data_IF_766722720555
#
_entry.id   IF_766722720555
#
_cell.length_a   1.000
_cell.length_b   1.000
_cell.length_c   1.000
_cell.angle_alpha   90.00
_cell.angle_beta   90.00
_cell.angle_gamma   90.00
#
_symmetry.space_group_name_H-M   'P 1'
#
loop_
_entity.id
_entity.type
_entity.pdbx_description
1 polymer ?
#
# COMPACT_ATOMS: atom_id res chain seq x y z
N UNK A 1 -10.92 10.71 -9.29
CA UNK A 1 -9.63 10.04 -8.90
C UNK A 1 -9.61 10.15 -7.40
N UNK A 2 -8.94 9.22 -6.83
CA UNK A 2 -8.88 8.95 -5.47
C UNK A 2 -7.62 8.45 -4.91
N UNK A 3 -7.14 8.88 -4.34
CA UNK A 3 -5.54 8.24 -3.62
C UNK A 3 -5.78 7.75 -2.28
N UNK A 4 -4.72 6.54 -1.76
CA UNK A 4 -5.05 6.36 -0.38
C UNK A 4 -3.26 6.43 -0.10
N UNK A 5 -3.28 6.70 1.04
CA UNK A 5 -1.54 6.35 1.29
C UNK A 5 -1.38 5.99 2.94
N UNK A 6 -0.82 5.24 2.83
CA UNK A 6 0.00 4.52 4.52
C UNK A 6 1.30 4.02 4.26
N UNK A 7 2.03 4.13 5.66
CA UNK A 7 2.99 3.73 5.73
C UNK A 7 3.54 2.82 6.81
N UNK A 8 4.26 1.94 6.42
CA UNK A 8 4.52 0.42 6.90
C UNK A 8 5.92 0.43 7.58
N UNK A 9 5.91 0.24 8.67
CA UNK A 9 7.01 -0.13 9.50
C UNK A 9 7.50 -1.98 9.02
N UNK A 10 8.76 -1.82 8.80
CA UNK A 10 9.75 -3.12 9.15
C UNK A 10 9.09 -4.11 7.21
N UNK A 11 8.29 -3.29 6.65
CA UNK A 11 7.61 -4.24 5.59
C UNK A 11 8.65 -5.47 4.68
N UNK A 12 8.41 -6.55 5.04
CA UNK A 12 9.04 -8.12 4.66
C UNK A 12 9.19 -8.21 3.14
N UNK A 13 9.84 -8.30 2.56
CA UNK A 13 9.40 -8.85 1.21
C UNK A 13 8.28 -9.70 1.17
N UNK A 14 7.40 -9.03 -0.30
CA UNK A 14 6.27 -10.52 -0.45
C UNK A 14 5.09 -10.12 0.23
N UNK A 15 5.36 -9.81 2.09
CA UNK A 15 4.16 -9.49 2.47
C UNK A 15 3.18 -8.43 1.59
N UNK A 16 3.63 -7.36 1.20
CA UNK A 16 2.52 -6.77 0.52
C UNK A 16 1.91 -6.82 -0.68
N UNK A 17 2.82 -7.75 -1.37
CA UNK A 17 2.05 -8.50 -2.46
C UNK A 17 0.89 -9.62 -2.25
N UNK A 18 1.03 -9.91 -1.13
CA UNK A 18 0.00 -11.13 -0.82
C UNK A 18 -0.95 -10.79 -0.08
N UNK A 19 -0.83 -9.09 0.49
CA UNK A 19 -1.69 -8.83 1.20
C UNK A 19 -2.97 -8.09 0.25
N UNK A 20 -2.12 -6.86 -1.04
CA UNK A 20 -2.70 -6.70 -1.89
C UNK A 20 -3.69 -7.84 -2.76
N UNK A 21 -3.36 -8.92 -2.94
CA UNK A 21 -3.76 -9.53 -3.70
C UNK A 21 -5.29 -10.45 -3.20
N UNK A 22 -5.59 -10.06 -1.80
CA UNK A 22 -6.74 -10.64 -1.50
C UNK A 22 -7.88 -9.38 -1.50
N UNK A 23 -7.45 -8.21 -2.34
CA UNK A 23 -8.13 -6.92 -2.61
C UNK A 23 -8.17 -6.32 -3.75
N UNK A 24 -7.25 -6.30 -4.70
CA UNK A 24 -7.00 -6.60 -6.66
C UNK A 24 -6.94 -7.86 -6.80
N UNK A 25 -7.67 -7.79 -8.02
CA UNK A 25 -7.68 -8.62 -9.26
C UNK A 25 -6.15 -8.37 -10.09
N UNK A 26 -5.69 -9.38 -11.04
CA UNK A 26 -4.47 -9.28 -11.75
C UNK A 26 -3.68 -8.28 -11.26
N UNK A 27 -3.23 -8.74 -9.73
CA UNK A 27 -1.71 -7.52 -9.48
C UNK A 27 -1.10 -8.20 -9.91
N UNK A 28 0.12 -6.98 -10.09
CA UNK A 28 1.43 -6.80 -10.54
C UNK A 28 2.23 -5.68 -9.51
N UNK A 29 3.28 -6.60 -8.91
CA UNK A 29 4.40 -5.23 -8.37
C UNK A 29 5.70 -5.90 -8.83
N UNK A 30 6.38 -4.71 -9.07
CA UNK A 30 7.83 -4.57 -9.29
C UNK A 30 8.67 -5.15 -7.56
N UNK A 31 8.88 -6.31 -7.79
CA UNK A 31 9.63 -6.80 -6.04
C UNK A 31 11.08 -7.12 -6.64
N UNK A 32 11.59 -7.20 -7.95
CA UNK A 32 12.65 -7.67 -8.38
C UNK A 32 13.58 -7.17 -7.66
N UNK A 33 13.36 -5.81 -7.53
CA UNK A 33 14.94 -5.62 -6.99
C UNK A 33 14.63 -4.58 -5.38
N UNK A 34 14.78 -5.59 -4.48
CA UNK A 34 15.13 -5.21 -2.92
C UNK A 34 15.52 -3.86 -2.32
N UNK A 35 16.66 -3.87 -3.00
CA UNK A 35 17.34 -2.07 -3.01
C UNK A 35 16.65 -1.21 -3.47
N UNK A 36 15.52 -1.23 -4.75
CA UNK A 36 15.35 -0.39 -5.17
C UNK A 36 14.23 0.70 -4.24
N UNK A 37 14.28 2.60 -5.21
CA UNK A 37 13.85 3.08 -3.66
C UNK A 37 12.41 3.36 -4.13
N UNK A 38 12.33 2.71 -5.17
CA UNK A 38 10.50 2.80 -5.00
C UNK A 38 10.25 1.40 -5.99
N UNK A 39 9.04 1.02 -5.59
CA UNK A 39 8.55 -0.35 -6.54
C UNK A 39 7.13 -0.02 -6.78
N UNK A 40 7.19 -0.28 -8.31
CA UNK A 40 5.76 -0.03 -9.09
C UNK A 40 4.87 -0.91 -9.51
N UNK A 41 3.39 -1.04 -9.17
CA UNK A 41 2.91 -1.84 -9.67
C UNK A 41 1.23 -1.45 -9.80
N UNK A 42 0.63 -2.57 -10.64
CA UNK A 42 -0.75 -2.11 -11.04
C UNK A 42 -1.55 -3.70 -10.58
N UNK A 43 -3.28 -3.28 -10.22
CA UNK A 43 -4.10 -3.72 -9.87
C UNK A 43 -5.38 -3.31 -10.69
N UNK A 44 -6.32 -4.07 -10.50
CA UNK A 44 -7.79 -4.24 -10.73
C UNK A 44 -8.65 -4.09 -9.84
N UNK A 45 -9.71 -3.00 -9.46
CA UNK A 45 -10.78 -3.43 -8.04
C UNK A 45 -11.99 -2.93 -9.12
N UNK A 46 -12.75 -4.06 -8.78
CA UNK A 46 -14.02 -3.61 -9.62
C UNK A 46 -13.92 -3.66 -10.77
N UNK A 47 -13.05 -3.49 -11.88
CA UNK A 47 -13.00 -3.61 -13.32
C UNK A 47 -11.99 -1.98 -13.53
N UNK A 48 -11.79 -1.63 -12.50
CA UNK A 48 -11.14 -0.57 -12.59
C UNK A 48 -9.43 -0.27 -12.11
N UNK A 49 -8.65 0.38 -12.84
CA UNK A 49 -7.14 0.33 -12.92
C UNK A 49 -7.32 1.13 -11.64
N UNK A 50 -6.01 0.23 -10.82
CA UNK A 50 -5.41 0.69 -9.53
C UNK A 50 -3.66 1.03 -9.61
N UNK A 51 -3.47 1.77 -9.61
CA UNK A 51 -1.80 2.18 -9.80
C UNK A 51 -1.41 2.04 -8.24
N UNK A 52 -0.35 0.75 -8.22
CA UNK A 52 0.19 1.11 -6.89
C UNK A 52 1.77 1.99 -7.30
N UNK A 53 2.06 2.57 -5.96
CA UNK A 53 3.46 2.76 -6.09
C UNK A 53 3.97 2.60 -4.43
N UNK A 54 5.49 2.36 -4.26
CA UNK A 54 5.79 1.93 -2.82
C UNK A 54 7.41 2.20 -2.82
N UNK A 55 7.29 3.59 -2.22
CA UNK A 55 8.78 4.33 -1.47
C UNK A 55 9.26 3.97 -0.59
N UNK A 56 10.91 3.45 -0.46
CA UNK A 56 10.98 2.63 0.70
C UNK A 56 11.87 3.90 1.48
N UNK A 57 12.11 3.94 2.73
CA UNK A 57 13.26 4.33 3.51
C UNK A 57 12.13 5.55 4.22
N UNK A 58 11.49 5.67 3.98
CA UNK A 58 10.71 6.90 5.07
C UNK A 58 10.84 6.58 6.77
N UNK A 59 11.00 7.54 7.34
CA UNK A 59 10.69 7.97 9.01
C UNK A 59 11.75 7.34 9.26
N UNK A 60 13.19 7.38 8.84
CA UNK A 60 14.53 7.08 9.90
C UNK A 60 14.20 5.23 8.93
N UNK A 61 14.07 5.38 7.70
CA UNK A 61 14.28 4.13 7.15
C UNK A 61 13.54 2.91 7.48
N UNK A 62 12.55 3.04 8.31
CA UNK A 62 11.67 1.97 8.87
C UNK A 62 10.85 1.96 8.27
N UNK A 63 9.81 2.75 7.48
CA UNK A 63 8.58 2.78 6.94
C UNK A 63 8.96 2.48 5.64
N UNK A 64 7.97 2.15 4.92
CA UNK A 64 7.62 2.29 3.49
C UNK A 64 6.17 3.01 3.19
N UNK A 65 6.64 3.99 2.60
CA UNK A 65 5.03 4.59 2.41
C UNK A 65 4.48 3.91 0.69
N UNK A 66 2.89 3.40 1.01
CA UNK A 66 2.22 2.87 0.13
C UNK A 66 1.42 4.17 -0.24
N UNK A 67 1.29 4.06 -2.01
CA UNK A 67 0.34 4.96 -2.16
C UNK A 67 -0.16 3.84 -3.29
N UNK A 68 -1.92 4.14 -3.34
CA UNK A 68 -2.45 3.58 -4.03
C UNK A 68 -3.33 4.60 -5.09
N UNK A 69 -3.61 4.71 -6.42
CA UNK A 69 -4.37 5.70 -6.88
C UNK A 69 -5.52 5.15 -8.04
N UNK A 70 -6.36 5.73 -8.27
CA UNK A 70 -7.98 5.19 -9.39
C UNK A 70 -8.91 5.86 -9.15
N UNK A 71 -9.64 5.39 -10.06
CA UNK A 71 -11.10 6.14 -9.74
C UNK A 71 -12.64 5.14 -9.01
N UNK A 72 -11.83 3.56 -8.65
CA UNK A 72 -12.43 3.24 -7.46
C UNK A 72 -11.32 2.24 -6.59
N UNK A 73 -11.17 2.19 -5.52
CA UNK A 73 -10.54 1.40 -4.52
C UNK A 73 -10.72 0.62 -3.64
N UNK A 74 -10.28 -0.02 -3.10
CA UNK A 74 -10.56 -1.12 -1.86
C UNK A 74 -11.36 -0.79 -0.52
N UNK A 75 -10.51 0.76 -0.67
CA UNK A 75 -10.93 1.46 1.06
C UNK A 75 -11.16 2.55 0.43
N UNK A 76 -12.31 3.39 1.28
CA UNK A 76 -12.52 5.02 1.62
C UNK A 76 -11.81 6.18 1.81
N UNK A 77 -10.89 5.74 2.67
CA UNK A 77 -10.15 6.42 3.47
C UNK A 77 -8.91 5.53 3.90
N UNK A 78 -7.79 6.70 4.09
CA UNK A 78 -6.62 6.49 4.21
C UNK A 78 -6.00 5.69 5.90
N UNK A 79 -7.32 6.00 7.06
CA UNK A 79 -7.94 4.82 7.83
C UNK A 79 -8.10 3.53 7.45
N UNK A 80 -9.42 3.33 6.62
CA UNK A 80 -9.46 1.97 6.60
C UNK A 80 -8.87 1.02 5.69
N UNK A 81 -7.78 1.68 4.79
CA UNK A 81 -7.17 1.28 4.35
C UNK A 81 -6.07 0.31 5.45
N UNK A 82 -5.31 1.60 6.08
CA UNK A 82 -4.07 1.33 7.31
C UNK A 82 -4.81 0.13 8.17
N UNK A 83 -6.07 0.39 8.69
CA UNK A 83 -6.33 -0.82 9.39
C UNK A 83 -6.25 -2.27 9.12
N UNK A 84 -7.06 -2.05 7.44
CA UNK A 84 -6.81 -3.50 6.53
C UNK A 84 -5.50 -3.81 7.02
N UNK A 85 -4.21 -3.42 6.54
CA UNK A 85 -3.16 -3.57 6.33
C UNK A 85 -2.86 -3.86 7.57
N UNK A 86 -2.92 -3.16 8.77
CA UNK A 86 -2.48 -3.34 10.34
C UNK A 86 -2.70 -4.29 10.86
N UNK A 87 -4.19 -5.38 10.39
CA UNK A 87 -4.58 -6.62 10.50
C UNK A 87 -3.75 -7.99 9.82
N UNK A 88 -3.65 -7.33 8.60
CA UNK A 88 -3.14 -8.55 7.68
C UNK A 88 -1.19 -8.35 8.26
N UNK A 89 -0.87 -7.48 7.95
CA UNK A 89 0.66 -7.51 8.16
C UNK A 89 1.57 -7.82 9.68
N UNK A 90 0.20 -7.09 10.60
CA UNK A 90 0.53 -7.66 11.95
C UNK A 90 1.95 -6.70 12.23
N UNK A 91 2.01 -5.14 11.77
CA UNK A 91 3.39 -4.72 11.77
C UNK A 91 2.24 -3.14 12.17
N UNK A 92 3.33 -1.90 12.73
CA UNK A 92 3.28 -0.62 12.55
C UNK A 92 2.65 -0.03 11.42
N UNK A 93 1.39 0.27 11.55
CA UNK A 93 0.57 1.21 10.44
C UNK A 93 0.78 2.80 10.88
N UNK A 94 0.86 3.60 9.74
CA UNK A 94 0.38 5.32 10.01
C UNK A 94 -0.30 5.54 9.06
N UNK A 95 -1.08 6.27 8.75
CA UNK A 95 -1.93 7.02 7.47
C UNK A 95 -1.92 8.46 8.04
N UNK A 96 -2.58 9.39 7.61
CA UNK A 96 -2.19 10.89 7.11
C UNK A 96 -2.94 11.24 8.88
N UNK A 97 -1.87 12.45 9.18
CA UNK A 97 -2.62 13.25 10.50
C UNK A 97 -3.90 13.18 10.62
N UNK A 98 -4.37 14.35 9.43
CA UNK A 98 -5.80 14.75 9.73
C UNK A 98 -6.73 13.21 9.88
N UNK A 99 -6.57 12.04 9.82
CA UNK A 99 -7.70 11.22 9.90
C UNK A 99 -8.02 10.40 11.51
N UNK A 100 -6.52 10.67 12.39
CA UNK A 100 -6.56 10.18 13.53
C UNK A 100 -7.41 10.69 14.45
N UNK A 101 -8.44 10.68 14.84
CA UNK A 101 -8.96 11.55 15.61
C UNK A 101 -9.51 10.32 16.63
#
# INVERSE_FOLDING_TARGET
>A
MQDLEIYIRDLAPGQLSAWLADHLDQLTLDESDPLAPAMKGTGFYRGCRVAISVYAGAFGKRYSCLVLEGESLPWNSDLTCARSAWRSLETEIRCSQSEWQ
#
